data_IF_098696355033
#
_entry.id   IF_098696355033
#
_cell.length_a   1.000
_cell.length_b   1.000
_cell.length_c   1.000
_cell.angle_alpha   90.00
_cell.angle_beta   90.00
_cell.angle_gamma   90.00
#
_symmetry.space_group_name_H-M   'P 1'
#
loop_
_entity.id
_entity.type
_entity.pdbx_description
1 polymer ?
#
# COMPACT_ATOMS: atom_id res chain seq x y z
N UNK A 1 -22.58 11.15 1.86
CA UNK A 1 -22.32 11.03 0.63
C UNK A 1 -20.88 10.50 0.34
N UNK A 2 -20.70 9.00 -0.27
CA UNK A 2 -19.18 8.85 -0.76
C UNK A 2 -18.42 9.58 -1.47
N UNK A 3 -17.27 9.66 -1.16
CA UNK A 3 -16.44 10.83 -1.74
C UNK A 3 -15.75 9.47 -2.81
N UNK A 4 -15.30 9.85 -4.28
CA UNK A 4 -14.86 9.23 -5.09
C UNK A 4 -13.15 8.98 -5.42
N UNK A 5 -12.34 8.23 -5.19
CA UNK A 5 -10.93 8.86 -5.02
C UNK A 5 -10.74 7.89 -6.31
N UNK A 6 -9.97 8.03 -7.14
CA UNK A 6 -9.16 7.33 -8.14
C UNK A 6 -7.90 6.54 -8.27
N UNK A 7 -7.72 5.71 -8.51
CA UNK A 7 -6.42 4.39 -7.89
C UNK A 7 -5.46 5.74 -9.04
N UNK A 8 -5.25 6.23 -10.03
CA UNK A 8 -4.39 6.96 -10.58
C UNK A 8 -4.13 8.35 -9.46
N UNK A 9 -5.00 8.62 -9.10
CA UNK A 9 -4.19 9.85 -7.99
C UNK A 9 -4.00 9.19 -6.55
N UNK A 10 -3.94 7.90 -6.25
CA UNK A 10 -3.41 7.08 -5.05
C UNK A 10 -2.05 6.92 -5.23
N UNK A 11 -1.83 6.27 -6.69
CA UNK A 11 -0.48 5.95 -7.28
C UNK A 11 0.33 7.00 -7.28
N UNK A 12 -0.16 8.32 -7.73
CA UNK A 12 0.58 9.16 -7.69
C UNK A 12 0.69 9.78 -6.32
N UNK A 13 0.01 9.31 -5.43
CA UNK A 13 0.63 10.19 -4.21
C UNK A 13 1.85 9.13 -3.29
N UNK A 14 1.46 7.23 -3.77
CA UNK A 14 2.67 6.79 -2.96
C UNK A 14 3.89 6.63 -4.43
N UNK A 15 3.80 7.06 -5.12
CA UNK A 15 5.37 7.49 -5.94
C UNK A 15 6.02 8.84 -5.28
N UNK A 16 4.59 10.19 -5.07
CA UNK A 16 5.79 10.93 -4.23
C UNK A 16 5.71 10.94 -2.87
N UNK A 17 5.56 9.93 -1.91
CA UNK A 17 6.33 8.89 -1.00
C UNK A 17 7.32 7.87 -1.34
N UNK A 18 7.83 7.81 -2.35
CA UNK A 18 8.81 6.34 -2.62
C UNK A 18 9.96 6.17 -1.46
N UNK A 19 10.09 7.28 -0.95
CA UNK A 19 11.35 6.96 0.23
C UNK A 19 10.85 6.53 1.13
N UNK A 20 9.85 6.63 1.34
CA UNK A 20 9.16 5.65 2.63
C UNK A 20 9.01 3.81 2.36
N UNK A 21 8.61 3.53 1.26
CA UNK A 21 8.42 2.59 0.41
C UNK A 21 9.54 1.77 -0.01
N UNK A 22 10.47 2.70 -0.62
CA UNK A 22 11.81 2.42 -0.41
C UNK A 22 13.02 1.98 0.84
N UNK A 23 12.39 2.54 1.95
CA UNK A 23 13.28 2.28 3.02
C UNK A 23 12.72 0.79 3.06
N UNK A 24 10.91 0.70 3.29
CA UNK A 24 10.60 -1.01 3.99
C UNK A 24 11.00 -1.58 2.91
N UNK A 25 11.41 -1.72 1.63
CA UNK A 25 11.62 -2.75 0.57
C UNK A 25 13.15 -2.97 0.66
N UNK A 26 13.76 -2.08 0.48
CA UNK A 26 15.37 -2.49 0.47
C UNK A 26 16.26 -1.98 1.30
N UNK A 27 16.06 -0.57 2.31
CA UNK A 27 17.05 -0.16 3.10
C UNK A 27 17.04 -1.23 4.89
N UNK A 28 15.77 -1.68 4.91
CA UNK A 28 15.92 -3.22 5.82
C UNK A 28 16.85 -4.05 5.92
N UNK A 29 17.90 -3.79 6.29
CA UNK A 29 18.65 -5.20 6.33
C UNK A 29 17.90 -6.60 7.21
N UNK A 30 17.43 -7.09 6.28
CA UNK A 30 16.01 -8.76 7.17
C UNK A 30 17.51 -9.46 7.74
N UNK A 31 17.34 -9.86 8.75
CA UNK A 31 18.28 -10.69 9.74
C UNK A 31 18.45 -12.14 9.12
N UNK A 32 17.38 -12.54 7.85
CA UNK A 32 17.19 -13.66 7.38
C UNK A 32 17.73 -13.22 5.75
N UNK A 33 18.58 -13.55 5.28
CA UNK A 33 19.68 -12.90 4.31
C UNK A 33 18.67 -13.04 2.80
N UNK A 34 17.75 -13.61 3.00
CA UNK A 34 16.83 -13.36 1.88
C UNK A 34 15.84 -12.02 1.71
N UNK A 35 16.25 -11.47 0.53
CA UNK A 35 15.72 -10.24 0.50
C UNK A 35 14.12 -11.05 -0.36
N UNK A 36 13.21 -10.81 0.94
CA UNK A 36 11.54 -11.42 0.17
C UNK A 36 10.97 -11.03 -1.09
N UNK A 37 11.76 -9.57 -1.50
CA UNK A 37 11.15 -8.71 -2.77
C UNK A 37 12.05 -9.51 -3.88
N UNK A 38 12.58 -10.31 -4.12
CA UNK A 38 14.47 -10.18 -5.09
C UNK A 38 13.78 -9.55 -6.37
N UNK A 39 12.52 -9.28 -6.56
CA UNK A 39 12.14 -9.08 -8.16
C UNK A 39 12.12 -7.45 -7.82
N UNK A 40 12.17 -6.40 -6.67
CA UNK A 40 12.15 -4.94 -6.46
C UNK A 40 13.65 -4.72 -6.37
N UNK A 41 14.80 -5.54 -6.51
CA UNK A 41 16.38 -5.53 -5.81
C UNK A 41 17.36 -4.84 -6.69
N UNK A 42 16.90 -4.24 -7.92
CA UNK A 42 17.48 -3.22 -8.56
C UNK A 42 17.52 -2.06 -8.96
N UNK A 43 16.30 -1.74 -8.73
CA UNK A 43 15.89 -0.16 -9.70
C UNK A 43 14.83 0.41 -8.56
N UNK A 44 14.85 1.74 -8.22
CA UNK A 44 13.84 2.88 -7.34
C UNK A 44 13.00 2.36 -7.68
N UNK A 45 11.85 2.87 -6.70
CA UNK A 45 10.83 2.56 -6.28
C UNK A 45 9.77 2.95 -7.52
N UNK A 46 9.17 2.05 -8.44
CA UNK A 46 8.75 2.61 -10.21
C UNK A 46 7.68 2.38 -10.00
N UNK A 47 6.83 2.81 -10.76
CA UNK A 47 5.20 2.68 -10.74
C UNK A 47 4.24 1.92 -10.94
N UNK A 48 5.31 0.42 -11.23
CA UNK A 48 4.69 -0.83 -11.25
C UNK A 48 4.64 -1.51 -9.96
N UNK A 49 5.90 -0.94 -8.83
CA UNK A 49 5.71 -1.36 -7.18
C UNK A 49 4.83 -0.26 -6.93
N UNK A 50 4.62 0.55 -7.24
CA UNK A 50 2.97 1.31 -6.30
C UNK A 50 1.80 0.78 -6.77
N UNK A 51 1.71 0.26 -7.92
CA UNK A 51 0.27 -0.33 -8.66
C UNK A 51 0.46 -2.28 -7.70
N UNK A 52 1.48 -2.43 -7.60
CA UNK A 52 1.66 -4.10 -6.63
C UNK A 52 1.08 -3.50 -5.74
N UNK A 53 1.90 -2.80 -5.23
CA UNK A 53 1.71 -2.36 -3.68
C UNK A 53 -0.04 -2.28 -3.56
N UNK A 54 -0.69 -0.98 -3.74
CA UNK A 54 -2.34 -0.35 -3.98
C UNK A 54 -3.17 -1.76 -4.26
N UNK A 55 -2.56 -2.93 -5.22
CA UNK A 55 -3.42 -4.14 -5.60
C UNK A 55 -3.61 -4.98 -4.41
N UNK A 56 -2.65 -5.08 -4.18
CA UNK A 56 -2.12 -6.22 -2.75
C UNK A 56 -3.06 -5.78 -1.50
N UNK A 57 -2.78 -4.04 -1.10
CA UNK A 57 -3.47 -3.56 -0.31
C UNK A 57 -4.93 -3.55 -0.48
N UNK A 58 -4.95 -3.12 -1.23
CA UNK A 58 -7.07 -3.39 -1.71
C UNK A 58 -7.24 -4.64 -2.00
N UNK A 59 -6.75 -5.53 -2.15
CA UNK A 59 -6.76 -7.03 -2.26
C UNK A 59 -7.15 -7.25 -0.54
N UNK A 60 -6.35 -7.19 0.39
CA UNK A 60 -6.34 -7.37 1.63
C UNK A 60 -7.60 -7.14 2.54
N UNK A 61 -8.07 -5.22 2.33
CA UNK A 61 -9.15 -4.70 2.86
C UNK A 61 -10.20 -5.51 1.57
N UNK A 62 -10.34 -5.69 0.78
CA UNK A 62 -11.49 -6.73 0.79
C UNK A 62 -11.79 -7.78 1.47
N UNK A 63 -10.98 -9.05 1.71
CA UNK A 63 -11.29 -9.59 2.70
C UNK A 63 -11.38 -9.58 4.17
N UNK A 64 -10.70 -8.09 4.56
CA UNK A 64 -11.08 -7.77 5.92
C UNK A 64 -12.03 -6.53 5.89
N UNK A 65 -12.83 -6.49 6.28
CA UNK A 65 -13.95 -5.33 6.63
C UNK A 65 -13.21 -4.66 7.50
N UNK A 66 -12.49 -4.67 8.07
CA UNK A 66 -12.02 -4.03 9.35
C UNK A 66 -10.79 -3.02 8.91
N UNK A 67 -10.08 -3.66 8.45
CA UNK A 67 -9.10 -2.38 7.35
C UNK A 67 -9.63 -1.78 6.54
N UNK A 68 -10.26 -2.03 5.50
CA UNK A 68 -11.48 -1.27 4.82
C UNK A 68 -11.99 -0.52 5.83
N UNK A 69 -12.68 -0.60 6.72
CA UNK A 69 -13.60 0.82 7.46
C UNK A 69 -12.87 1.62 8.04
N UNK A 70 -11.51 1.14 8.59
CA UNK A 70 -10.68 1.76 9.28
C UNK A 70 -10.04 2.96 8.41
N UNK A 71 -9.47 2.58 7.29
CA UNK A 71 -8.98 3.34 5.84
C UNK A 71 -10.44 3.94 5.54
N UNK A 72 -11.58 4.38 6.34
CA UNK A 72 -12.87 5.10 5.49
C UNK A 72 -13.28 4.10 4.16
N UNK A 73 -12.77 2.93 3.71
CA UNK A 73 -13.25 2.68 1.94
C UNK A 73 -14.46 2.06 2.49
N UNK A 74 -15.34 2.41 1.76
CA UNK A 74 -16.72 1.48 1.67
C UNK A 74 -17.26 0.88 0.11
N UNK A 75 -16.45 0.91 -0.64
CA UNK A 75 -16.86 0.54 -1.80
C UNK A 75 -15.01 0.25 -2.44
N UNK A 76 -14.39 -1.10 -2.87
CA UNK A 76 -13.59 -0.66 -3.86
C UNK A 76 -14.07 -1.52 -5.36
N UNK A 77 -13.31 -0.44 -6.25
CA UNK A 77 -13.85 -1.14 -7.62
C UNK A 77 -12.73 -1.07 -9.04
N UNK A 78 -12.59 -1.46 -9.87
CA UNK A 78 -11.61 -1.44 -10.78
C UNK A 78 -10.60 -0.31 -10.75
N UNK A 79 -11.28 0.52 -11.13
CA UNK A 79 -10.63 1.86 -11.08
C UNK A 79 -10.45 2.78 -10.14
N UNK A 80 -11.15 2.75 -9.19
CA UNK A 80 -11.67 3.70 -8.12
C UNK A 80 -11.98 3.05 -7.04
N UNK A 81 -11.91 3.60 -5.87
CA UNK A 81 -12.39 3.42 -4.34
C UNK A 81 -13.28 4.79 -3.87
N UNK A 82 -14.59 4.08 -3.27
CA UNK A 82 -15.69 5.05 -2.62
C UNK A 82 -15.30 5.31 -1.19
N UNK A 83 -15.20 6.15 -0.84
CA UNK A 83 -14.44 6.44 0.80
C UNK A 83 -15.87 7.57 1.57
N UNK A 84 -15.54 7.40 3.05
CA UNK A 84 -16.33 8.01 3.61
C UNK A 84 -15.67 9.15 4.27
N UNK A 85 -16.34 9.88 4.94
CA UNK A 85 -15.01 10.95 5.55
C UNK A 85 -14.51 10.98 6.36
N UNK A 86 -14.19 9.85 6.60
CA UNK A 86 -13.12 9.51 8.23
C UNK A 86 -11.86 9.19 6.97
N UNK A 87 -11.85 9.38 5.95
CA UNK A 87 -10.62 8.93 4.79
C UNK A 87 -9.83 9.67 4.60
N UNK A 88 -8.50 9.44 5.20
CA UNK A 88 -7.43 10.27 5.02
C UNK A 88 -6.26 9.62 4.16
N UNK A 89 -5.86 10.44 3.16
CA UNK A 89 -4.88 9.47 2.10
C UNK A 89 -3.76 9.08 2.87
N UNK A 90 -3.17 10.44 4.22
CA UNK A 90 -1.82 9.98 4.53
C UNK A 90 -2.10 8.90 5.22
N UNK A 91 -3.28 8.85 6.36
CA UNK A 91 -3.08 7.14 6.97
C UNK A 91 -3.58 6.22 6.75
N UNK A 92 -4.34 6.36 5.06
CA UNK A 92 -4.47 5.10 3.85
C UNK A 92 -2.73 4.33 3.61
N UNK A 93 -1.71 5.72 3.20
CA UNK A 93 -0.65 5.22 3.03
C UNK A 93 -0.10 4.32 4.34
N UNK A 94 0.13 4.89 5.38
CA UNK A 94 0.89 4.70 6.38
C UNK A 94 0.06 3.56 7.29
N UNK A 95 -0.58 3.15 6.87
CA UNK A 95 -1.60 1.51 7.47
C UNK A 95 -1.02 0.51 5.77
N UNK A 96 -0.63 0.88 4.78
CA UNK A 96 -0.52 0.70 3.77
C UNK A 96 0.97 0.19 3.92
N UNK A 97 2.17 0.95 4.58
CA UNK A 97 3.45 0.92 5.02
C UNK A 97 3.67 0.47 5.96
N UNK A 98 2.84 -0.13 7.23
CA UNK A 98 2.52 -1.25 8.14
C UNK A 98 2.45 -2.42 7.76
N UNK A 99 1.40 -2.40 6.91
CA UNK A 99 0.78 -3.98 6.53
C UNK A 99 1.96 -4.73 6.06
N UNK A 100 3.27 -3.86 4.86
CA UNK A 100 4.29 -4.52 4.31
C UNK A 100 5.36 -4.70 5.00
N UNK A 101 5.51 -3.62 6.31
CA UNK A 101 6.61 -3.74 7.08
C UNK A 101 6.06 -4.86 8.26
N UNK A 102 5.14 -5.35 8.44
CA UNK A 102 4.43 -6.13 9.81
C UNK A 102 4.95 -7.67 8.75
N UNK A 103 4.21 -7.71 7.41
CA UNK A 103 4.12 -8.49 6.81
C UNK A 103 6.12 -9.57 6.34
N UNK A 104 6.99 -8.26 6.24
CA UNK A 104 8.36 -8.68 6.20
C UNK A 104 8.84 -9.04 7.53
N UNK A 105 8.04 -8.67 8.57
CA UNK A 105 8.63 -9.17 9.94
C UNK A 105 7.90 -10.32 10.23
N UNK A 106 7.34 -10.97 9.49
CA UNK A 106 6.98 -12.30 9.80
C UNK A 106 7.55 -13.52 8.87
N UNK A 107 8.32 -12.44 7.96
CA UNK A 107 9.06 -13.54 7.08
C UNK A 107 7.73 -14.69 5.61
N UNK A 108 6.83 -13.74 5.54
CA UNK A 108 6.29 -13.68 4.28
C UNK A 108 7.09 -13.61 3.22
#
# INVERSE_FOLDING_TARGET
MGKLISKREILKEIIRNSDDFEDIFFNRKYKCGDTIFEKLSDQRFSIKNAKWCLDVFLGFCKEDYEEAFECGITKITKKSIIVNESFKLSMFLDRMLYLFDAALDLGY
#
